data_IF_281827249927
#
_entry.id   IF_281827249927
#
_cell.length_a   1.000
_cell.length_b   1.000
_cell.length_c   1.000
_cell.angle_alpha   90.00
_cell.angle_beta   90.00
_cell.angle_gamma   90.00
#
_symmetry.space_group_name_H-M   'P 1'
#
loop_
_entity.id
_entity.type
_entity.pdbx_description
1 polymer ?
#
# COMPACT_ATOMS: atom_id res chain seq x y z
N UNK A 1 -20.85 6.46 -34.44
CA UNK A 1 -19.81 5.23 -35.50
C UNK A 1 -18.60 5.76 -34.61
N UNK A 2 -17.99 5.13 -34.43
CA UNK A 2 -16.35 4.67 -33.92
C UNK A 2 -16.00 5.34 -32.08
N UNK A 3 -16.83 4.57 -31.15
CA UNK A 3 -16.46 4.30 -30.06
C UNK A 3 -15.21 3.12 -29.12
N UNK A 4 -15.54 1.97 -29.97
CA UNK A 4 -14.78 1.04 -29.85
C UNK A 4 -13.43 1.13 -29.65
N UNK A 5 -12.97 1.56 -30.44
CA UNK A 5 -11.58 1.98 -30.78
C UNK A 5 -10.55 2.42 -29.41
N UNK A 6 -10.86 3.31 -28.68
CA UNK A 6 -10.55 3.63 -27.28
C UNK A 6 -9.93 2.59 -26.32
N UNK A 7 -11.30 2.29 -26.05
CA UNK A 7 -10.77 1.02 -24.77
C UNK A 7 -9.61 -0.23 -25.34
N UNK A 8 -9.67 -0.54 -26.33
CA UNK A 8 -8.72 -1.59 -26.90
C UNK A 8 -7.01 -0.80 -26.73
N UNK A 9 -6.97 0.37 -26.85
CA UNK A 9 -5.87 1.27 -27.06
C UNK A 9 -4.91 1.47 -25.46
N UNK A 10 -5.98 1.57 -24.51
CA UNK A 10 -5.90 2.05 -23.05
C UNK A 10 -5.32 0.60 -22.64
N UNK A 11 -6.07 -0.77 -22.57
CA UNK A 11 -5.67 -1.91 -21.95
C UNK A 11 -4.43 -2.08 -22.53
N UNK A 12 -4.29 -2.02 -23.88
CA UNK A 12 -2.56 -2.64 -24.34
C UNK A 12 -1.76 -1.31 -23.80
N UNK A 13 -1.75 -0.22 -23.54
CA UNK A 13 -0.67 0.52 -22.81
C UNK A 13 -0.14 0.43 -20.94
N UNK A 14 -1.44 -0.25 -20.74
CA UNK A 14 -1.64 -0.54 -18.78
C UNK A 14 -0.49 -2.13 -19.20
N UNK A 15 -0.70 -2.83 -20.27
CA UNK A 15 -0.28 -4.49 -20.42
C UNK A 15 1.31 -4.35 -20.45
N UNK A 16 1.48 -3.11 -21.47
CA UNK A 16 2.89 -2.99 -21.91
C UNK A 16 4.32 -2.57 -20.53
N UNK A 17 3.53 -1.81 -19.81
CA UNK A 17 4.77 -1.57 -18.27
C UNK A 17 5.09 -2.79 -17.56
N UNK A 18 4.51 -3.74 -17.75
CA UNK A 18 4.99 -5.42 -16.49
C UNK A 18 5.86 -5.94 -17.51
N UNK A 19 6.25 -6.15 -18.87
CA UNK A 19 7.81 -6.51 -19.96
C UNK A 19 8.14 -6.13 -19.95
N UNK A 20 9.52 -4.95 -19.83
CA UNK A 20 10.54 -4.83 -19.65
C UNK A 20 11.46 -5.21 -19.15
N UNK A 21 12.19 -6.29 -19.05
CA UNK A 21 13.64 -6.39 -18.63
C UNK A 21 14.08 -5.63 -18.95
N UNK A 22 14.91 -4.55 -18.76
CA UNK A 22 16.42 -4.16 -18.74
C UNK A 22 17.22 -4.84 -17.98
N UNK A 23 18.19 -5.67 -18.52
CA UNK A 23 19.09 -6.24 -17.99
C UNK A 23 20.11 -4.70 -17.98
N UNK A 24 19.94 -4.53 -16.92
CA UNK A 24 20.91 -2.98 -16.28
C UNK A 24 21.96 -4.01 -15.11
N UNK A 25 23.07 -4.40 -15.08
CA UNK A 25 24.35 -4.52 -14.81
C UNK A 25 24.70 -3.34 -14.03
N UNK A 26 23.83 -3.31 -13.20
CA UNK A 26 23.85 -1.93 -12.11
C UNK A 26 24.21 -2.17 -11.11
N UNK A 27 25.52 -2.26 -10.62
CA UNK A 27 26.38 -2.52 -9.04
C UNK A 27 25.37 -1.57 -8.41
N UNK A 28 24.59 -2.20 -7.54
CA UNK A 28 24.09 -1.36 -6.07
C UNK A 28 25.21 -0.54 -5.67
N UNK A 29 24.29 0.98 -6.06
CA UNK A 29 24.94 1.79 -5.20
C UNK A 29 24.23 1.65 -4.01
N UNK A 30 25.36 1.46 -2.84
CA UNK A 30 24.58 1.29 -1.46
C UNK A 30 24.83 2.86 -1.23
N UNK A 31 23.74 3.31 -1.13
CA UNK A 31 23.43 4.57 -0.21
C UNK A 31 24.33 4.14 1.34
N UNK A 32 25.39 4.92 1.00
CA UNK A 32 26.35 4.86 1.83
C UNK A 32 26.25 6.42 2.81
N UNK A 33 25.58 6.93 3.80
CA UNK A 33 25.01 8.01 4.14
C UNK A 33 26.77 8.82 4.32
N UNK A 34 26.36 10.02 3.85
CA UNK A 34 27.64 10.49 4.29
C UNK A 34 27.67 10.90 5.56
N UNK A 35 28.78 10.64 6.73
CA UNK A 35 28.91 10.58 8.12
C UNK A 35 28.08 11.61 9.55
N UNK A 36 26.66 10.75 9.11
CA UNK A 36 25.94 12.22 9.97
C UNK A 36 24.26 10.64 9.97
N UNK A 37 23.82 11.36 11.37
CA UNK A 37 22.38 10.57 11.30
C UNK A 37 21.54 11.57 10.54
N UNK A 38 21.00 10.77 9.52
CA UNK A 38 20.03 11.10 8.63
C UNK A 38 18.71 11.37 9.37
N UNK A 39 18.20 12.36 9.70
CA UNK A 39 16.97 12.66 10.51
C UNK A 39 15.52 13.26 9.38
N UNK A 40 14.68 12.80 9.56
CA UNK A 40 13.71 12.84 8.39
C UNK A 40 12.18 13.24 9.27
N UNK A 41 11.02 14.06 8.51
CA UNK A 41 9.94 14.12 9.28
C UNK A 41 10.31 15.93 10.02
N UNK A 42 8.59 16.58 10.41
CA UNK A 42 8.71 17.58 10.71
C UNK A 42 7.47 17.76 12.11
N UNK A 43 7.48 19.08 12.56
CA UNK A 43 7.16 19.41 13.85
C UNK A 43 7.25 18.20 14.86
N UNK A 44 6.15 17.79 15.60
CA UNK A 44 6.58 16.39 16.68
C UNK A 44 6.98 14.77 16.09
N UNK A 45 6.98 14.78 14.49
CA UNK A 45 6.93 13.96 13.85
C UNK A 45 8.61 13.60 13.41
N UNK A 46 9.35 13.57 13.72
CA UNK A 46 10.74 13.40 13.24
C UNK A 46 11.09 11.78 13.41
N UNK A 47 12.29 11.57 12.69
CA UNK A 47 12.54 9.79 12.94
C UNK A 47 13.85 9.97 12.39
N UNK A 48 14.77 9.03 13.04
CA UNK A 48 16.39 8.84 12.36
C UNK A 48 16.06 7.54 11.59
N UNK A 49 16.83 7.68 10.24
CA UNK A 49 16.45 6.21 9.45
C UNK A 49 17.46 5.39 10.53
N UNK A 50 17.33 3.98 10.76
CA UNK A 50 18.26 2.85 11.21
C UNK A 50 18.79 2.28 9.46
N UNK A 51 19.99 2.02 9.43
CA UNK A 51 20.90 1.86 8.23
C UNK A 51 20.79 0.49 8.75
N UNK A 52 20.28 -0.56 7.54
CA UNK A 52 20.62 -1.54 7.37
C UNK A 52 19.50 -2.78 8.17
N UNK A 53 18.70 -1.97 8.86
CA UNK A 53 17.34 -2.81 9.41
C UNK A 53 16.84 -3.59 8.76
N UNK A 54 17.07 -5.36 9.10
CA UNK A 54 15.91 -5.83 7.94
C UNK A 54 17.02 -7.06 7.35
N UNK A 55 18.17 -5.93 6.76
CA UNK A 55 19.04 -7.01 5.79
C UNK A 55 19.50 -8.66 5.95
N UNK A 56 19.02 -9.07 4.85
CA UNK A 56 19.24 -10.55 4.75
C UNK A 56 20.30 -10.82 3.71
N UNK A 57 20.90 -11.75 3.35
CA UNK A 57 21.04 -12.31 2.76
C UNK A 57 20.89 -13.31 1.59
N UNK A 58 20.46 -12.01 0.67
CA UNK A 58 19.80 -12.09 -0.59
C UNK A 58 20.16 -13.68 -1.73
N UNK A 59 21.46 -14.17 -1.23
CA UNK A 59 21.17 -15.85 -1.32
C UNK A 59 20.07 -16.78 -1.12
N UNK A 60 20.20 -16.53 0.26
CA UNK A 60 19.23 -17.59 1.10
C UNK A 60 17.75 -16.72 1.10
N UNK A 61 17.50 -15.48 1.52
CA UNK A 61 16.26 -15.14 1.35
C UNK A 61 16.04 -13.52 0.71
N UNK A 62 16.39 -13.70 -0.69
CA UNK A 62 16.25 -12.64 -1.66
C UNK A 62 14.81 -12.03 -1.74
N UNK A 63 14.55 -10.72 -2.04
CA UNK A 63 13.47 -9.80 -2.08
C UNK A 63 13.28 -9.44 -3.30
N UNK A 64 12.40 -9.15 -4.12
CA UNK A 64 12.14 -8.84 -4.88
C UNK A 64 11.67 -7.29 -5.02
N UNK A 65 10.51 -7.17 -4.92
CA UNK A 65 9.45 -6.02 -4.68
C UNK A 65 9.10 -6.09 -3.21
N UNK A 66 9.07 -5.21 -2.39
CA UNK A 66 8.87 -5.22 -1.16
C UNK A 66 7.34 -4.46 -0.97
N UNK A 67 6.46 -5.03 -0.31
CA UNK A 67 4.75 -4.17 -1.09
C UNK A 67 4.42 -3.61 0.11
N UNK A 68 4.28 -4.63 1.55
CA UNK A 68 3.63 -4.44 2.61
C UNK A 68 4.23 -4.95 3.62
N UNK A 69 4.07 -4.39 4.84
CA UNK A 69 4.34 -4.96 6.04
C UNK A 69 3.12 -4.69 7.49
N UNK A 70 3.03 -6.23 7.71
CA UNK A 70 1.84 -5.95 9.43
C UNK A 70 2.73 -6.47 10.34
N UNK A 71 2.45 -6.38 11.82
CA UNK A 71 2.48 -7.03 12.64
C UNK A 71 1.52 -7.67 13.35
N UNK A 72 1.93 -8.78 14.46
CA UNK A 72 1.22 -9.57 14.48
C UNK A 72 1.13 -9.67 15.90
N UNK A 73 -0.02 -10.14 17.23
CA UNK A 73 -0.32 -10.23 18.11
C UNK A 73 1.03 -10.37 19.09
N UNK A 74 2.02 -11.16 18.19
CA UNK A 74 3.11 -11.52 19.15
C UNK A 74 4.55 -10.17 18.84
N UNK A 75 4.26 -9.29 18.17
CA UNK A 75 5.28 -8.53 18.30
C UNK A 75 6.46 -8.68 16.62
N UNK A 76 5.66 -9.74 15.63
CA UNK A 76 6.43 -10.24 15.08
C UNK A 76 5.76 -9.26 13.55
N UNK A 77 7.37 -8.98 12.82
CA UNK A 77 6.57 -8.31 11.52
C UNK A 77 6.99 -9.47 10.08
N UNK A 78 5.71 -9.35 9.49
CA UNK A 78 5.69 -9.92 8.26
C UNK A 78 5.53 -8.91 7.16
N UNK A 79 6.46 -9.11 6.31
CA UNK A 79 7.02 -8.45 4.95
C UNK A 79 6.65 -9.48 3.79
N UNK A 80 5.42 -8.69 3.06
CA UNK A 80 5.35 -9.07 1.88
C UNK A 80 6.41 -8.52 0.32
N UNK A 81 6.49 -9.96 -0.50
CA UNK A 81 7.20 -9.75 -1.57
C UNK A 81 7.13 -10.58 -2.53
N UNK A 82 6.80 -9.54 -3.73
CA UNK A 82 6.63 -10.93 -4.80
C UNK A 82 8.03 -11.71 -5.13
N UNK A 83 8.88 -11.81 -4.81
CA UNK A 83 9.88 -12.85 -4.56
C UNK A 83 9.59 -14.16 -4.53
N UNK A 84 9.14 -15.08 -5.46
CA UNK A 84 8.74 -16.43 -4.99
C UNK A 84 9.49 -17.56 -4.62
N UNK A 85 10.61 -17.14 -4.10
CA UNK A 85 11.71 -18.11 -3.37
C UNK A 85 11.25 -17.92 -1.92
N UNK A 86 10.16 -17.14 -1.38
CA UNK A 86 10.07 -16.43 -0.34
C UNK A 86 9.04 -15.20 -0.04
N UNK A 87 7.56 -15.12 -0.17
CA UNK A 87 6.73 -14.49 -0.10
C UNK A 87 6.72 -13.37 0.54
N UNK A 88 6.57 -14.33 1.75
CA UNK A 88 6.57 -13.74 3.00
C UNK A 88 8.28 -13.86 3.67
N UNK A 89 8.59 -12.58 4.74
CA UNK A 89 9.79 -13.10 5.23
C UNK A 89 9.05 -12.21 7.20
N UNK A 90 9.28 -12.62 7.79
CA UNK A 90 8.84 -12.32 9.39
C UNK A 90 10.19 -12.28 9.86
N UNK A 91 9.69 -11.10 10.79
CA UNK A 91 11.12 -10.15 11.47
C UNK A 91 11.23 -10.08 12.50
N UNK A 92 11.60 -9.88 13.92
CA UNK A 92 11.56 -9.27 15.04
C UNK A 92 11.99 -7.87 14.92
N UNK A 93 11.29 -7.28 15.86
CA UNK A 93 11.60 -5.72 15.46
C UNK A 93 12.80 -4.99 15.95
N UNK A 94 13.95 -5.93 16.00
CA UNK A 94 15.58 -5.80 16.00
C UNK A 94 15.74 -6.00 14.33
N UNK A 95 15.07 -6.46 13.70
CA UNK A 95 15.34 -6.88 11.70
C UNK A 95 15.55 -8.19 11.86
N UNK A 96 16.19 -8.84 12.77
CA UNK A 96 16.31 -10.34 13.10
C UNK A 96 15.28 -11.03 12.35
N UNK A 97 16.07 -12.16 11.14
CA UNK A 97 15.02 -13.05 10.75
C UNK A 97 13.83 -13.92 11.57
N UNK A 98 13.42 -14.29 11.47
CA UNK A 98 12.56 -15.56 12.38
C UNK A 98 12.35 -16.55 11.79
N UNK A 99 11.73 -16.19 10.48
CA UNK A 99 10.84 -17.33 9.39
C UNK A 99 10.69 -16.63 8.13
N UNK A 100 10.87 -17.76 7.24
CA UNK A 100 10.09 -17.24 5.96
C UNK A 100 9.63 -18.58 4.95
N UNK A 101 8.57 -18.21 4.23
CA UNK A 101 7.65 -18.83 3.85
C UNK A 101 7.10 -17.93 2.31
N UNK A 102 6.31 -19.07 1.55
CA UNK A 102 5.70 -18.73 0.13
C UNK A 102 6.13 -19.00 -0.84
N UNK A 103 5.76 -19.56 -1.89
CA UNK A 103 6.50 -19.50 -3.23
C UNK A 103 5.56 -19.68 -4.52
N UNK A 104 3.85 -19.05 -3.76
CA UNK A 104 3.21 -19.17 -5.14
C UNK A 104 2.54 -17.82 -4.96
N UNK A 105 3.27 -17.07 -5.01
CA UNK A 105 2.48 -15.66 -5.22
C UNK A 105 3.17 -14.63 -5.56
N UNK A 106 3.09 -14.69 -6.95
CA UNK A 106 3.96 -14.11 -7.80
C UNK A 106 3.50 -12.69 -8.15
N UNK A 107 2.53 -12.00 -7.98
CA UNK A 107 1.84 -10.88 -8.17
C UNK A 107 1.50 -10.36 -6.22
N UNK A 108 2.16 -11.06 -5.31
CA UNK A 108 2.22 -10.78 -4.32
C UNK A 108 2.16 -9.12 -4.46
N UNK A 109 1.01 -8.66 -3.67
CA UNK A 109 1.01 -7.11 -3.50
C UNK A 109 0.28 -6.33 -2.43
N UNK A 110 -1.18 -6.41 -1.84
CA UNK A 110 -1.57 -5.93 -0.89
C UNK A 110 -1.60 -7.43 0.36
N UNK A 111 -1.49 -6.93 1.69
CA UNK A 111 -1.45 -7.62 2.83
C UNK A 111 -1.98 -7.25 3.88
N UNK A 112 -3.29 -7.82 4.38
CA UNK A 112 -4.12 -7.69 5.36
C UNK A 112 -3.91 -8.50 6.88
N UNK A 113 -3.66 -8.18 7.93
CA UNK A 113 -3.88 -9.33 9.23
C UNK A 113 -5.07 -9.13 9.66
N UNK A 114 -5.53 -9.83 10.51
CA UNK A 114 -6.92 -9.58 10.73
C UNK A 114 -7.27 -11.05 11.71
N UNK A 115 -7.92 -10.69 12.92
CA UNK A 115 -7.84 -11.43 13.80
C UNK A 115 -9.75 -12.10 14.08
N UNK A 116 -9.80 -13.41 14.38
CA UNK A 116 -10.77 -14.32 14.21
C UNK A 116 -11.21 -14.94 15.82
N UNK A 117 -11.60 -14.46 17.08
CA UNK A 117 -11.19 -14.98 17.59
C UNK A 117 -10.37 -14.93 18.31
N UNK A 118 -9.36 -15.72 18.86
CA UNK A 118 -8.09 -15.78 18.63
C UNK A 118 -6.96 -16.31 18.57
N UNK A 119 -7.39 -16.22 16.64
CA UNK A 119 -6.38 -17.02 16.09
C UNK A 119 -6.17 -15.51 15.20
N UNK A 120 -5.26 -15.33 14.35
CA UNK A 120 -4.67 -14.12 13.20
C UNK A 120 -4.98 -15.05 12.04
N UNK A 121 -5.17 -14.30 10.74
CA UNK A 121 -4.65 -14.46 9.49
C UNK A 121 -4.23 -13.73 8.67
N UNK A 122 -3.88 -14.11 7.50
CA UNK A 122 -3.50 -12.85 6.44
C UNK A 122 -4.24 -13.07 5.47
N UNK A 123 -4.82 -12.11 4.77
CA UNK A 123 -5.30 -11.46 3.41
C UNK A 123 -3.85 -11.30 2.43
N UNK A 124 -3.60 -12.04 1.43
CA UNK A 124 -2.80 -11.12 0.66
C UNK A 124 -3.10 -11.21 -1.11
N UNK A 125 -3.40 -10.14 -1.77
CA UNK A 125 -3.61 -9.86 -2.93
C UNK A 125 -2.31 -10.84 -3.53
N UNK A 126 -2.90 -11.35 -4.87
CA UNK A 126 -2.20 -11.77 -5.78
C UNK A 126 -2.88 -10.64 -6.89
N UNK A 127 -1.97 -9.94 -7.27
CA UNK A 127 -2.47 -9.19 -9.09
C UNK A 127 -2.00 -10.02 -10.31
N UNK A 128 -0.83 -11.05 -10.50
CA UNK A 128 -1.11 -11.44 -11.03
C UNK A 128 -1.94 -13.16 -11.52
N UNK A 129 -1.95 -13.60 -9.95
CA UNK A 129 -2.72 -14.73 -10.33
C UNK A 129 -4.92 -14.19 -9.82
N UNK A 130 -4.73 -13.02 -10.03
CA UNK A 130 -6.34 -12.09 -10.06
C UNK A 130 -6.98 -12.88 -9.01
N UNK A 131 -6.15 -12.94 -7.56
CA UNK A 131 -6.81 -13.29 -6.83
C UNK A 131 -6.94 -12.67 -5.23
N UNK A 132 -7.25 -12.75 -4.30
CA UNK A 132 -7.06 -12.33 -2.73
C UNK A 132 -7.00 -14.37 -1.97
N UNK A 133 -6.30 -13.97 -1.25
CA UNK A 133 -5.95 -15.43 -0.58
C UNK A 133 -6.16 -15.33 0.84
N UNK A 134 -6.84 -16.12 1.74
CA UNK A 134 -6.59 -15.76 3.19
C UNK A 134 -6.04 -17.37 3.48
N UNK A 135 -4.88 -17.12 4.33
CA UNK A 135 -3.79 -17.85 5.00
C UNK A 135 -3.99 -17.93 6.65
N UNK A 136 -3.40 -18.39 7.30
CA UNK A 136 -2.88 -18.98 8.39
C UNK A 136 -1.29 -17.71 8.49
N UNK A 137 -1.14 -17.50 9.56
CA UNK A 137 0.41 -17.07 10.13
C UNK A 137 1.37 -17.56 9.19
N UNK A 138 1.30 -19.14 8.77
CA UNK A 138 2.38 -19.92 8.34
C UNK A 138 2.09 -20.18 7.10
N UNK A 139 1.11 -19.73 6.45
CA UNK A 139 0.95 -19.75 4.68
C UNK A 139 -0.43 -20.79 4.29
N UNK A 140 -0.64 -21.69 5.26
CA UNK A 140 -1.83 -22.53 4.75
C UNK A 140 -2.93 -22.00 4.37
N UNK A 141 -3.18 -22.08 3.42
CA UNK A 141 -4.23 -21.49 2.75
C UNK A 141 -5.31 -21.94 3.51
N UNK A 142 -6.47 -20.85 3.30
CA UNK A 142 -8.02 -21.30 3.85
C UNK A 142 -8.84 -21.07 3.26
N UNK A 143 -9.18 -19.64 2.28
CA UNK A 143 -9.81 -19.81 1.41
C UNK A 143 -9.32 -18.94 0.62
N UNK A 144 -9.78 -18.80 -1.10
CA UNK A 144 -9.45 -18.19 -1.53
C UNK A 144 -10.86 -17.29 -2.30
N UNK A 145 -10.86 -15.58 -2.87
CA UNK A 145 -12.00 -15.11 -3.60
C UNK A 145 -11.03 -15.11 -4.90
N UNK A 146 -11.75 -15.66 -5.75
CA UNK A 146 -11.95 -15.40 -6.84
C UNK A 146 -12.40 -14.52 -7.91
N UNK A 147 -12.01 -14.00 -9.21
CA UNK A 147 -12.65 -13.26 -9.62
C UNK A 147 -14.43 -13.17 -9.63
N UNK A 148 -14.85 -12.31 -9.22
CA UNK A 148 -16.01 -12.23 -8.91
C UNK A 148 -17.22 -11.75 -9.71
N UNK A 149 -17.54 -13.04 -10.45
CA UNK A 149 -18.90 -13.18 -11.28
C UNK A 149 -20.03 -12.51 -11.52
N UNK A 150 -20.29 -12.37 -9.74
CA UNK A 150 -21.59 -12.33 -9.37
C UNK A 150 -22.36 -10.58 -9.49
N UNK A 151 -20.57 -9.75 -9.59
CA UNK A 151 -20.80 -8.44 -10.11
C UNK A 151 -21.56 -8.23 -11.04
N UNK A 152 -21.32 -9.26 -12.34
CA UNK A 152 -21.65 -8.22 -13.96
C UNK A 152 -20.23 -7.47 -14.63
N UNK A 153 -19.54 -7.33 -13.64
CA UNK A 153 -18.70 -5.67 -14.51
C UNK A 153 -17.34 -6.01 -15.35
N UNK A 154 -17.23 -7.43 -15.20
CA UNK A 154 -16.09 -8.10 -15.74
C UNK A 154 -16.09 -9.03 -16.55
N UNK A 155 -15.93 -9.01 -17.75
CA UNK A 155 -16.25 -9.90 -19.23
C UNK A 155 -15.10 -10.96 -18.85
N UNK A 156 -13.71 -10.89 -17.80
CA UNK A 156 -12.58 -12.11 -18.18
C UNK A 156 -11.75 -12.18 -17.18
N UNK A 157 -11.70 -13.06 -16.24
CA UNK A 157 -11.06 -13.24 -14.96
C UNK A 157 -9.97 -12.45 -15.17
N UNK A 158 -9.11 -12.05 -15.84
CA UNK A 158 -7.91 -11.04 -15.49
C UNK A 158 -7.74 -9.72 -15.72
N UNK A 159 -9.13 -9.69 -15.81
CA UNK A 159 -9.77 -8.03 -15.92
C UNK A 159 -9.97 -7.55 -14.24
N UNK A 160 -9.87 -8.66 -13.28
CA UNK A 160 -10.01 -8.52 -11.66
C UNK A 160 -8.38 -8.98 -11.47
N UNK A 161 -7.78 -7.11 -10.87
CA UNK A 161 -6.60 -7.20 -10.26
C UNK A 161 -6.79 -6.56 -8.95
N UNK A 162 -6.13 -7.29 -7.85
CA UNK A 162 -6.48 -6.66 -6.76
C UNK A 162 -5.35 -6.38 -6.37
N UNK A 163 -5.23 -4.95 -5.39
CA UNK A 163 -4.14 -4.50 -4.94
C UNK A 163 -4.56 -4.24 -3.40
N UNK A 164 -5.49 -4.15 -3.09
CA UNK A 164 -5.45 -4.19 -1.23
C UNK A 164 -6.93 -4.88 -0.86
N UNK A 165 -6.75 -5.09 0.62
CA UNK A 165 -8.08 -5.36 1.22
C UNK A 165 -7.54 -4.72 2.57
N UNK A 166 -9.19 -4.29 3.04
CA UNK A 166 -9.72 -3.91 4.11
C UNK A 166 -10.59 -4.76 5.15
N UNK A 167 -10.44 -4.92 6.44
CA UNK A 167 -11.67 -5.88 7.32
C UNK A 167 -12.43 -5.48 7.93
N UNK A 168 -13.46 -5.81 8.13
CA UNK A 168 -14.08 -4.84 8.76
C UNK A 168 -14.19 -5.13 10.47
N UNK A 169 -13.50 -4.81 11.50
CA UNK A 169 -13.68 -5.79 12.72
C UNK A 169 -14.72 -5.74 13.76
N UNK A 170 -15.85 -5.65 13.10
CA UNK A 170 -17.52 -5.93 13.65
C UNK A 170 -18.09 -6.84 13.69
N UNK A 171 -17.68 -7.15 11.98
CA UNK A 171 -19.14 -8.74 11.02
C UNK A 171 -17.65 -9.31 10.43
N UNK A 172 -16.39 -8.95 10.43
CA UNK A 172 -15.17 -9.71 9.07
C UNK A 172 -15.41 -9.57 8.03
N UNK A 173 -16.47 -8.36 7.57
CA UNK A 173 -16.59 -8.42 5.91
C UNK A 173 -14.75 -7.76 5.45
N UNK A 174 -15.17 -8.23 4.05
CA UNK A 174 -13.88 -7.75 3.63
C UNK A 174 -13.91 -7.09 2.36
N UNK A 175 -13.15 -6.15 1.94
CA UNK A 175 -13.31 -4.99 0.92
C UNK A 175 -12.08 -4.94 0.88
N UNK A 176 -11.77 -5.24 -0.96
CA UNK A 176 -10.91 -5.92 -1.88
C UNK A 176 -11.39 -3.90 -2.87
N UNK A 177 -9.92 -3.68 -2.69
CA UNK A 177 -9.70 -3.01 -4.07
C UNK A 177 -9.09 -3.07 -5.25
N UNK A 178 -9.78 -2.77 -6.00
CA UNK A 178 -9.21 -3.51 -7.69
C UNK A 178 -8.83 -2.35 -8.45
N UNK A 179 -7.25 -2.58 -7.63
CA UNK A 179 -7.01 -0.58 -8.04
C UNK A 179 -6.24 -0.98 -9.50
N UNK A 180 -5.80 -2.16 -9.96
CA UNK A 180 -4.99 -2.21 -11.29
C UNK A 180 -6.11 -2.69 -12.35
N UNK A 181 -7.14 -3.44 -11.81
CA UNK A 181 -8.02 -4.05 -13.01
C UNK A 181 -9.30 -2.78 -13.03
N UNK A 182 -10.51 -3.14 -12.81
CA UNK A 182 -11.78 -2.12 -12.97
C UNK A 182 -12.24 -1.24 -12.53
N UNK A 183 -11.39 -0.80 -10.91
CA UNK A 183 -11.53 0.23 -9.86
C UNK A 183 -12.70 0.34 -9.07
N UNK A 184 -13.42 -1.49 -9.01
CA UNK A 184 -14.44 -1.32 -8.38
C UNK A 184 -13.89 -1.31 -6.68
N UNK A 185 -14.64 -0.97 -5.61
CA UNK A 185 -14.25 -1.67 -4.08
C UNK A 185 -15.31 -2.75 -4.30
N UNK A 186 -14.98 -4.13 -3.84
CA UNK A 186 -16.44 -4.95 -3.74
C UNK A 186 -15.99 -5.54 -2.26
N UNK A 187 -17.14 -5.48 -2.01
CA UNK A 187 -17.51 -6.19 -0.36
C UNK A 187 -18.26 -7.47 -0.21
N UNK A 188 -17.05 -8.67 0.13
CA UNK A 188 -17.25 -10.22 0.89
C UNK A 188 -17.83 -10.12 2.53
N UNK A 189 -19.06 -10.79 2.21
CA UNK A 189 -18.66 -10.89 3.93
C UNK A 189 -17.25 -12.16 4.29
N UNK A 190 -17.51 -12.28 5.94
CA UNK A 190 -16.48 -13.57 6.32
C UNK A 190 -15.64 -14.48 6.00
N UNK A 191 -16.67 -15.02 4.76
CA UNK A 191 -16.34 -15.97 4.12
C UNK A 191 -15.80 -16.35 2.92
N UNK A 192 -15.81 -14.73 2.56
CA UNK A 192 -15.68 -14.62 0.67
C UNK A 192 -16.71 -14.36 0.00
N UNK A 193 -17.69 -14.61 0.43
CA UNK A 193 -19.31 -14.21 -0.26
C UNK A 193 -19.75 -13.11 -0.87
N UNK A 194 -19.85 -12.81 -2.30
CA UNK A 194 -19.98 -11.50 -2.25
C UNK A 194 -21.21 -10.52 -1.81
N UNK A 195 -21.15 -9.81 -1.71
CA UNK A 195 -22.21 -9.04 -1.06
C UNK A 195 -22.93 -7.54 -2.30
N UNK A 196 -21.73 -6.98 -2.52
CA UNK A 196 -21.63 -5.44 -3.52
C UNK A 196 -20.46 -5.09 -3.64
N UNK A 197 -20.29 -4.19 -4.90
CA UNK A 197 -19.34 -3.50 -5.68
C UNK A 197 -20.32 -2.01 -5.68
N UNK A 198 -19.33 -1.10 -5.29
CA UNK A 198 -19.37 0.21 -5.77
C UNK A 198 -18.09 0.87 -6.85
N UNK A 199 -18.21 1.86 -6.85
CA UNK A 199 -16.60 2.58 -7.85
C UNK A 199 -16.56 2.29 -8.95
N UNK A 200 -15.37 1.65 -9.72
CA UNK A 200 -15.69 1.31 -11.51
C UNK A 200 -14.37 3.01 -11.53
N UNK A 201 -14.15 2.43 -12.80
CA UNK A 201 -12.91 3.29 -13.55
C UNK A 201 -13.70 4.73 -14.00
N UNK A 202 -12.79 5.94 -13.65
CA UNK A 202 -13.35 6.68 -14.18
C UNK A 202 -11.93 7.78 -14.79
N UNK A 203 -11.58 8.17 -16.25
CA UNK A 203 -10.42 9.46 -16.97
C UNK A 203 -11.01 10.54 -16.55
N UNK A 204 -11.95 10.93 -15.95
CA UNK A 204 -12.27 12.08 -15.79
C UNK A 204 -12.84 12.20 -13.99
N UNK A 205 -12.55 13.59 -13.31
CA UNK A 205 -12.82 13.56 -12.13
C UNK A 205 -14.09 13.42 -11.52
N UNK A 206 -14.33 11.82 -10.59
CA UNK A 206 -15.78 11.53 -10.27
C UNK A 206 -15.37 11.39 -8.85
N UNK A 207 -16.55 11.94 -7.95
CA UNK A 207 -17.07 11.47 -6.13
C UNK A 207 -16.83 10.11 -6.15
N UNK A 208 -18.08 9.35 -7.44
CA UNK A 208 -18.45 8.02 -7.21
C UNK A 208 -17.02 7.06 -7.74
N UNK A 209 -16.46 7.33 -8.73
CA UNK A 209 -15.37 6.33 -9.41
C UNK A 209 -13.83 6.77 -9.21
N UNK A 210 -13.06 5.70 -9.85
CA UNK A 210 -11.35 5.94 -9.07
C UNK A 210 -10.81 5.65 -10.18
N UNK A 211 -9.70 6.82 -10.59
CA UNK A 211 -8.79 6.42 -11.29
C UNK A 211 -7.52 5.46 -10.24
N UNK A 212 -7.44 4.23 -10.20
CA UNK A 212 -5.98 3.58 -9.28
C UNK A 212 -6.67 4.08 -7.95
N UNK A 213 -7.70 2.90 -7.91
CA UNK A 213 -8.46 2.66 -6.12
C UNK A 213 -7.63 1.66 -5.74
N UNK A 214 -6.20 2.04 -5.13
CA UNK A 214 -5.02 1.10 -5.18
C UNK A 214 -5.06 0.57 -3.36
N UNK A 215 -5.74 1.67 -2.33
CA UNK A 215 -5.82 1.09 -1.48
C UNK A 215 -6.79 1.43 -0.43
N UNK A 216 -7.29 0.61 0.46
CA UNK A 216 -8.84 0.74 1.27
C UNK A 216 -8.60 0.48 2.16
N UNK A 217 -9.02 1.27 3.47
CA UNK A 217 -8.92 1.56 5.00
C UNK A 217 -9.93 1.06 5.24
N UNK A 218 -10.79 0.62 6.60
CA UNK A 218 -11.96 0.54 7.20
C UNK A 218 -11.11 1.84 8.56
N UNK A 219 -11.76 2.86 8.02
CA UNK A 219 -11.52 3.58 9.50
C UNK A 219 -12.37 4.03 10.13
N UNK A 220 -11.84 3.38 11.57
CA UNK A 220 -12.57 3.32 12.73
C UNK A 220 -12.27 4.41 13.90
N UNK A 221 -12.19 5.47 13.80
CA UNK A 221 -11.25 7.07 14.43
C UNK A 221 -12.68 7.17 15.23
N UNK A 222 -13.72 7.56 14.19
CA UNK A 222 -14.99 8.10 14.82
C UNK A 222 -15.94 6.48 15.39
N UNK A 223 -16.14 6.31 16.53
CA UNK A 223 -16.46 5.43 16.88
C UNK A 223 -18.21 4.67 16.59
N UNK A 224 -18.40 6.44 16.20
CA UNK A 224 -20.07 5.89 15.77
C UNK A 224 -20.55 6.15 14.62
N UNK A 225 -19.08 6.26 13.53
CA UNK A 225 -19.56 6.75 11.64
C UNK A 225 -18.45 5.67 11.50
N UNK A 226 -18.05 4.42 11.24
CA UNK A 226 -16.93 3.69 10.69
C UNK A 226 -17.31 4.12 9.04
N UNK A 227 -16.10 4.36 8.96
CA UNK A 227 -16.07 4.74 6.91
C UNK A 227 -15.47 3.81 6.19
N UNK A 228 -15.06 3.70 5.13
CA UNK A 228 -13.83 3.28 4.24
C UNK A 228 -13.28 4.73 3.74
N UNK A 229 -11.83 4.75 3.80
CA UNK A 229 -11.03 5.74 3.44
C UNK A 229 -9.96 4.93 2.36
N UNK A 230 -10.42 5.34 1.02
CA UNK A 230 -9.54 4.48 -0.27
C UNK A 230 -8.93 5.71 -0.82
N UNK A 231 -7.81 4.95 -1.17
CA UNK A 231 -6.82 5.77 -2.32
C UNK A 231 -7.16 5.76 -3.16
N UNK A 232 -8.12 7.50 -4.08
CA UNK A 232 -7.74 7.43 -5.94
C UNK A 232 -6.21 8.06 -6.30
N UNK A 233 -5.39 7.07 -6.14
CA UNK A 233 -4.27 7.22 -6.47
C UNK A 233 -3.88 8.37 -7.57
N UNK A 234 -4.35 8.33 -8.75
CA UNK A 234 -3.94 9.05 -10.06
C UNK A 234 -4.52 10.63 -9.93
N UNK A 235 -5.82 10.79 -9.19
CA UNK A 235 -6.65 12.19 -8.68
C UNK A 235 -5.81 12.34 -7.63
N UNK A 236 -4.71 11.75 -6.64
CA UNK A 236 -3.94 11.94 -5.64
C UNK A 236 -4.68 13.07 -4.50
N UNK A 237 -5.39 11.62 -3.87
CA UNK A 237 -6.55 11.98 -3.39
C UNK A 237 -7.15 11.32 -1.91
N UNK A 238 -7.20 10.94 -0.90
CA UNK A 238 -8.24 9.68 -0.20
C UNK A 238 -10.00 10.67 -0.56
N UNK A 239 -10.26 9.40 -0.72
CA UNK A 239 -11.83 9.39 -0.84
C UNK A 239 -12.97 8.95 0.42
N UNK A 240 -13.18 9.09 1.51
CA UNK A 240 -14.53 8.53 2.21
C UNK A 240 -15.18 8.02 1.96
N UNK A 241 -15.95 6.76 1.89
CA UNK A 241 -17.30 6.47 1.78
C UNK A 241 -17.80 5.59 2.82
N UNK A 242 -19.13 5.95 2.77
CA UNK A 242 -19.71 4.72 4.00
C UNK A 242 -19.62 3.10 3.53
N UNK A 243 -20.05 2.39 4.94
CA UNK A 243 -19.26 0.90 4.77
C UNK A 243 -20.41 0.24 3.24
N UNK A 244 -20.99 1.27 2.99
CA UNK A 244 -22.43 0.44 2.01
C UNK A 244 -21.65 1.20 0.57
N UNK A 245 -20.76 1.94 1.05
CA UNK A 245 -20.33 2.41 -0.60
C UNK A 245 -20.81 4.15 -0.99
N UNK A 246 -21.40 4.88 0.04
CA UNK A 246 -21.76 6.16 -0.66
C UNK A 246 -20.17 6.92 -0.32
N UNK A 247 -20.41 8.34 -1.57
CA UNK A 247 -19.54 8.96 -0.95
C UNK A 247 -19.98 9.84 -0.08
N UNK A 248 -18.53 10.67 0.72
CA UNK A 248 -19.23 11.24 1.86
C UNK A 248 -18.47 12.54 1.45
N UNK A 249 -16.90 12.40 1.39
CA UNK A 249 -15.91 13.55 0.99
C UNK A 249 -14.74 12.98 0.64
N UNK A 250 -13.57 14.24 -0.21
CA UNK A 250 -12.42 13.27 -0.33
C UNK A 250 -11.34 14.63 0.09
N UNK A 251 -10.24 13.86 0.02
CA UNK A 251 -9.00 14.60 1.00
C UNK A 251 -7.95 14.81 -0.12
N UNK A 252 -7.59 15.93 -0.69
CA UNK A 252 -6.70 16.31 -1.69
C UNK A 252 -5.43 16.12 -0.94
N UNK A 253 -4.11 15.83 -2.09
CA UNK A 253 -2.76 15.16 -1.20
C UNK A 253 -2.10 16.00 -2.47
N UNK A 254 -1.88 17.22 -3.14
CA UNK A 254 -1.64 17.54 -4.09
C UNK A 254 0.06 17.02 -4.33
N UNK A 255 0.36 16.57 -5.70
CA UNK A 255 1.58 15.85 -5.45
C UNK A 255 1.93 14.78 -5.31
N UNK A 256 0.91 14.24 -4.54
CA UNK A 256 1.40 12.47 -4.19
C UNK A 256 0.83 11.49 -4.73
N UNK A 257 0.85 10.60 -5.18
CA UNK A 257 0.72 9.46 -6.09
C UNK A 257 0.74 8.53 -4.81
N UNK A 258 0.31 8.61 -3.51
CA UNK A 258 -0.29 7.85 -2.06
C UNK A 258 -0.46 6.11 -2.76
N UNK A 259 -0.08 5.20 -2.04
CA UNK A 259 -0.35 3.84 -1.95
C UNK A 259 -1.85 3.66 -1.08
N UNK A 260 -1.54 2.93 0.01
CA UNK A 260 -2.80 2.64 1.05
C UNK A 260 -2.48 3.64 1.98
N UNK A 261 -3.98 3.92 2.49
CA UNK A 261 -4.03 4.64 4.12
C UNK A 261 -4.19 3.70 4.95
N UNK A 262 -3.11 3.94 6.20
CA UNK A 262 -3.14 2.66 7.21
C UNK A 262 -3.27 3.66 8.46
N UNK A 263 -3.84 3.30 9.36
CA UNK A 263 -4.53 3.39 10.83
C UNK A 263 -3.09 3.32 11.55
N UNK A 264 -2.88 4.11 12.32
CA UNK A 264 -1.87 4.48 13.55
C UNK A 264 -2.28 5.11 15.16
N UNK A 265 -3.23 4.74 16.01
CA UNK A 265 -3.86 5.60 16.98
C UNK A 265 -5.20 6.68 16.21
N UNK A 266 -4.65 7.66 16.31
CA UNK A 266 -5.46 8.81 15.58
C UNK A 266 -5.19 9.35 14.29
N UNK A 267 -4.06 9.14 13.67
CA UNK A 267 -3.10 9.45 12.66
C UNK A 267 -3.51 8.23 11.57
N UNK A 268 -3.30 8.82 10.60
CA UNK A 268 -3.45 8.18 8.79
C UNK A 268 -1.96 8.11 8.48
N UNK A 269 -0.78 7.22 8.13
CA UNK A 269 0.20 7.25 7.94
C UNK A 269 -0.08 6.66 6.04
N UNK A 270 0.77 6.79 5.29
CA UNK A 270 0.45 6.58 3.84
C UNK A 270 1.86 6.85 3.09
N UNK A 271 2.31 5.53 2.25
CA UNK A 271 3.51 5.47 1.32
C UNK A 271 3.20 6.70 0.30
N UNK A 272 3.84 7.67 0.13
CA UNK A 272 3.71 8.20 -1.15
C UNK A 272 4.72 7.76 -2.40
N UNK A 273 4.55 6.91 -3.38
CA UNK A 273 5.57 6.03 -3.75
C UNK A 273 6.35 6.86 -4.84
N UNK A 274 5.48 8.11 -5.18
CA UNK A 274 6.60 9.45 -6.40
C UNK A 274 5.78 10.71 -5.61
N UNK A 275 6.36 11.49 -6.39
CA UNK A 275 5.92 12.91 -6.39
C UNK A 275 5.37 13.02 -8.11
N UNK A 276 4.43 14.27 -7.90
CA UNK A 276 4.25 14.50 -9.68
C UNK A 276 5.13 14.75 -10.64
N UNK A 277 6.60 15.76 -10.13
CA UNK A 277 7.22 16.64 -10.70
C UNK A 277 8.69 15.57 -10.57
N UNK A 278 9.14 14.55 -10.51
CA UNK A 278 10.13 13.78 -10.30
C UNK A 278 10.32 13.42 -11.88
N UNK A 279 11.02 12.53 -12.08
CA UNK A 279 11.21 11.46 -12.78
C UNK A 279 10.67 10.31 -11.95
N UNK A 280 11.05 9.30 -12.70
CA UNK A 280 9.95 8.19 -12.24
C UNK A 280 11.33 7.42 -10.67
N UNK A 281 12.08 7.62 -10.99
CA UNK A 281 12.82 7.01 -9.63
C UNK A 281 13.38 7.91 -8.60
N UNK A 282 13.15 7.73 -7.13
CA UNK A 282 13.82 7.91 -6.32
C UNK A 282 13.01 9.51 -5.75
N UNK A 283 11.79 9.50 -5.97
CA UNK A 283 10.86 10.58 -5.37
C UNK A 283 10.04 10.31 -4.01
N UNK A 284 9.91 8.87 -3.88
CA UNK A 284 8.99 9.16 -2.49
C UNK A 284 9.09 9.33 -1.60
N UNK A 285 8.45 9.45 -1.03
CA UNK A 285 8.35 10.60 0.61
C UNK A 285 7.00 9.24 1.44
N UNK A 286 7.12 9.73 2.71
CA UNK A 286 5.61 9.38 3.70
C UNK A 286 4.83 10.63 4.19
N UNK A 287 3.74 10.44 4.35
CA UNK A 287 2.67 11.39 5.21
C UNK A 287 1.73 10.72 6.15
N UNK A 288 1.61 11.83 7.05
CA UNK A 288 1.22 11.60 8.23
C UNK A 288 0.38 12.68 8.68
N UNK A 289 -0.97 12.21 8.62
CA UNK A 289 -2.29 12.99 8.81
C UNK A 289 -2.81 12.59 9.92
N UNK A 290 -3.34 14.12 10.15
CA UNK A 290 -3.79 14.05 11.93
C UNK A 290 -5.64 13.69 11.90
N UNK A 291 -6.36 13.64 12.78
CA UNK A 291 -7.65 12.94 12.92
C UNK A 291 -8.54 13.83 11.91
N UNK A 292 -8.36 15.01 11.72
CA UNK A 292 -8.79 16.31 10.59
C UNK A 292 -8.62 15.89 9.38
N UNK A 293 -7.51 14.67 9.21
CA UNK A 293 -7.11 14.56 7.73
C UNK A 293 -6.12 15.72 7.01
N UNK A 294 -5.71 16.19 7.81
CA UNK A 294 -4.09 17.37 7.57
C UNK A 294 -2.96 16.91 8.00
N UNK A 295 -2.23 17.11 6.64
CA UNK A 295 -1.03 16.06 6.66
C UNK A 295 0.27 17.14 7.91
N UNK A 296 0.23 16.50 8.87
CA UNK A 296 1.30 17.01 9.89
C UNK A 296 2.89 16.78 9.56
N UNK A 297 3.31 15.95 9.08
CA UNK A 297 4.63 15.63 8.46
C UNK A 297 4.49 14.74 7.68
N UNK A 298 5.86 14.89 6.62
CA UNK A 298 6.12 14.30 5.27
C UNK A 298 7.49 13.39 5.49
N UNK A 299 7.67 12.79 6.65
CA UNK A 299 9.59 11.99 6.73
C UNK A 299 9.66 11.41 4.55
N UNK A 300 10.68 12.52 4.74
CA UNK A 300 11.34 12.18 3.07
C UNK A 300 10.84 12.88 2.06
N UNK A 301 9.75 14.06 2.60
CA UNK A 301 9.19 14.55 1.45
C UNK A 301 9.51 16.43 2.26
N UNK A 302 8.72 17.19 1.16
CA UNK A 302 8.85 18.85 1.76
C UNK A 302 7.86 19.01 2.61
N UNK A 303 8.14 19.65 3.76
CA UNK A 303 7.37 20.43 4.99
C UNK A 303 5.98 20.57 4.10
N UNK A 304 4.70 20.33 5.01
CA UNK A 304 3.14 20.68 4.46
C UNK A 304 2.97 22.02 5.09
N UNK A 305 2.90 22.66 3.57
CA UNK A 305 1.99 24.10 3.48
C UNK A 305 1.12 23.59 3.48
N UNK A 306 0.05 25.07 4.00
CA UNK A 306 -1.38 25.28 3.82
C UNK A 306 -1.42 26.78 3.38
N UNK A 307 -2.23 26.56 2.32
CA UNK A 307 -2.33 28.23 2.36
C UNK A 307 -3.80 28.65 1.58
N UNK A 308 -4.19 29.45 3.29
CA UNK A 308 -5.71 29.72 3.27
C UNK A 308 -6.57 28.40 3.63
N UNK A 309 -6.01 27.23 4.24
CA UNK A 309 -6.87 26.30 4.12
C UNK A 309 -5.98 24.90 3.46
N UNK A 310 -5.56 25.30 2.42
CA UNK A 310 -5.29 24.12 1.19
C UNK A 310 -3.98 23.83 1.16
N UNK A 311 -3.67 22.78 1.15
CA UNK A 311 -2.69 22.23 0.87
C UNK A 311 -1.81 22.36 -0.06
N UNK A 312 -0.40 22.84 0.10
CA UNK A 312 0.23 23.08 -1.39
C UNK A 312 0.76 21.47 -1.78
N UNK A 313 1.48 22.08 -2.63
CA UNK A 313 2.07 20.67 -3.50
C UNK A 313 3.02 20.24 -2.63
N UNK A 314 2.88 18.94 -2.45
CA UNK A 314 3.91 17.63 -2.09
C UNK A 314 4.84 17.53 -3.00
N UNK A 315 6.19 17.28 -2.26
CA UNK A 315 7.38 17.07 -3.31
C UNK A 315 8.28 16.33 -2.67
N UNK A 316 9.23 15.41 -2.99
CA UNK A 316 10.33 14.48 -2.15
C UNK A 316 11.34 16.05 -1.36
N UNK A 317 12.17 15.25 -0.44
CA UNK A 317 13.34 16.25 -0.41
C UNK A 317 14.38 16.12 -1.09
N UNK A 318 14.79 17.09 -1.45
CA UNK A 318 16.27 16.88 -2.39
C UNK A 318 17.22 16.92 -1.56
N UNK A 319 17.12 17.30 -0.07
CA UNK A 319 19.03 17.18 0.75
C UNK A 319 18.64 15.75 0.96
N UNK A 320 17.80 14.87 1.48
CA UNK A 320 17.50 13.52 1.88
C UNK A 320 17.38 12.61 1.21
N UNK A 321 17.43 12.26 -0.05
CA UNK A 321 17.34 10.90 -0.72
C UNK A 321 16.64 9.28 0.20
N UNK A 322 16.04 9.34 1.23
CA UNK A 322 15.93 8.16 1.65
C UNK A 322 15.28 7.08 1.15
N UNK A 323 14.14 7.49 0.72
CA UNK A 323 13.25 6.38 -0.22
C UNK A 323 13.62 6.65 -1.77
N UNK A 324 12.97 5.05 -2.46
CA UNK A 324 13.19 5.22 -3.60
C UNK A 324 11.66 5.24 -4.05
N UNK A 325 10.83 4.21 -3.78
CA UNK A 325 9.28 3.73 -3.99
C UNK A 325 9.19 3.06 -3.24
N UNK A 326 8.88 4.45 -2.04
CA UNK A 326 8.02 3.11 -0.95
C UNK A 326 6.45 3.13 -1.15
N UNK A 327 6.49 1.73 -0.81
CA UNK A 327 4.99 1.56 -1.13
C UNK A 327 3.97 0.91 -0.20
N UNK A 328 4.37 0.97 1.29
CA UNK A 328 3.63 0.79 2.50
C UNK A 328 4.06 1.54 3.54
N UNK A 329 3.49 1.87 4.49
CA UNK A 329 4.07 1.97 5.68
C UNK A 329 3.48 1.34 6.78
N UNK A 330 4.15 0.81 7.96
CA UNK A 330 3.67 0.16 9.17
C UNK A 330 4.35 1.07 10.58
N UNK A 331 3.34 1.48 11.66
CA UNK A 331 4.01 1.46 12.77
C UNK A 331 3.98 1.01 13.75
N UNK A 332 4.89 0.27 14.72
CA UNK A 332 4.70 -0.11 15.80
C UNK A 332 3.86 0.69 17.15
N UNK A 333 3.87 -0.20 18.25
CA UNK A 333 3.68 0.75 19.39
C UNK A 333 4.48 1.82 19.97
N UNK A 334 5.98 1.50 19.35
CA UNK A 334 6.84 2.26 19.61
C UNK A 334 6.80 3.53 18.79
N UNK A 335 6.31 3.96 18.32
CA UNK A 335 6.19 4.72 16.83
C UNK A 335 6.49 4.70 16.11
N UNK A 336 8.02 3.65 15.80
CA UNK A 336 8.46 3.11 14.42
C UNK A 336 8.06 3.09 13.21
N UNK A 337 8.45 3.51 12.15
CA UNK A 337 8.05 3.10 10.99
C UNK A 337 9.08 2.36 10.48
N UNK A 338 8.27 1.14 9.42
CA UNK A 338 8.85 0.21 8.89
C UNK A 338 8.19 0.46 6.84
N UNK A 339 9.41 0.67 6.53
CA UNK A 339 9.04 0.96 4.83
C UNK A 339 9.58 0.38 3.98
N UNK A 340 8.90 -0.90 3.15
CA UNK A 340 8.75 -1.68 2.07
C UNK A 340 9.26 -0.80 0.64
N UNK A 341 9.24 -0.93 -0.34
CA UNK A 341 9.96 -0.58 -1.28
C UNK A 341 9.53 -1.06 -2.45
N UNK A 342 8.68 -0.71 -3.52
CA UNK A 342 8.45 -1.08 -5.15
C UNK A 342 9.62 -0.85 -6.06
N UNK A 343 10.01 -1.80 -6.66
CA UNK A 343 10.68 -1.71 -8.31
C UNK A 343 12.11 -0.42 -7.65
N UNK A 344 12.56 -0.86 -6.44
CA UNK A 344 13.77 -0.16 -5.44
C UNK A 344 15.32 -0.63 -5.51
N UNK A 345 15.44 -1.79 -6.58
CA UNK A 345 16.49 -2.81 -7.24
C UNK A 345 16.57 -3.47 -5.77
N UNK A 346 15.53 -4.12 -5.53
CA UNK A 346 15.43 -5.41 -4.50
C UNK A 346 15.89 -5.35 -2.79
N UNK A 347 15.54 -4.09 -2.44
CA UNK A 347 16.11 -3.30 -1.18
C UNK A 347 15.06 -3.83 -0.53
N UNK A 348 15.62 -4.74 0.79
CA UNK A 348 14.50 -4.43 2.02
C UNK A 348 14.48 -3.53 2.49
N UNK A 349 13.52 -3.28 3.75
CA UNK A 349 12.95 -2.43 4.39
C UNK A 349 13.50 -1.76 4.92
N UNK A 350 13.24 -0.61 4.93
CA UNK A 350 13.96 0.98 5.81
C UNK A 350 13.07 0.73 7.01
N UNK A 351 13.79 1.31 8.01
CA UNK A 351 13.38 1.58 9.76
C UNK A 351 13.41 3.23 9.79
N UNK A 352 12.62 3.26 10.40
CA UNK A 352 12.69 4.84 10.93
C UNK A 352 12.32 4.67 12.24
N UNK A 353 13.26 5.07 13.30
CA UNK A 353 13.34 5.30 14.70
C UNK A 353 12.67 6.46 14.71
N UNK A 354 11.41 6.88 16.02
CA UNK A 354 11.17 7.66 16.24
C UNK A 354 12.38 8.34 17.39
N UNK A 355 12.03 9.69 17.42
CA UNK A 355 13.08 10.59 17.86
C UNK A 355 12.26 11.47 19.03
N UNK A 356 12.21 11.44 20.46
CA UNK A 356 11.34 12.29 21.72
C UNK A 356 11.77 14.02 21.24
#
# INVERSE_FOLDING_TARGET
MNESNSRRTFLKTSSALVGSSFLANGSQKKIVPKSGEIKVGHGEFIYKVVPNWGLLDAGKNPVNDCHEMVEDAKGRLFLLTNEVKNNVIIYDKSGKLLESWGTSYPGAHGLTILNEGAEQFLLICDNTRHQVIKTDLKGREIFKIEYPRETGVYDHPNQFVPTETAVNPKNGDIYVADGYGANYIIQYDSKGRYIRHFGGYSSSYSDQKFNCCHGVLVDTRDPLNWSLLITDRVNQCFKRFTLDGKFITRYHLPGSFVCRPVLHGNYILAACFRSTDASWSGSGYLQILDKNMQVVSTPGGSEAIYLNGILQKQMKDDDHHVFIHPHDVYADSDENIYVPQWASGKTYPIKLERIN
#
